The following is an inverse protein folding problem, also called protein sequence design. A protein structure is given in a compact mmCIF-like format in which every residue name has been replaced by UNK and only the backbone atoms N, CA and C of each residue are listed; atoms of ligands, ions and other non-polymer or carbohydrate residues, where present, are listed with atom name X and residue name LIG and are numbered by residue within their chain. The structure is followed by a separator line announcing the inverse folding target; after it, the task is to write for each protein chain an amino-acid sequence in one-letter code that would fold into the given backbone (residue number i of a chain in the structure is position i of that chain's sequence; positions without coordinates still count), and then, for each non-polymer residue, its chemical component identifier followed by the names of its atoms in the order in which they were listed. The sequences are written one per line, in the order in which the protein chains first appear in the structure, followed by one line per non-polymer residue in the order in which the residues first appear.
data_IF_084345874182
#
_entry.id   IF_084345874182
#
_cell.length_a   1.000
_cell.length_b   1.000
_cell.length_c   1.000
_cell.angle_alpha   90.00
_cell.angle_beta   90.00
_cell.angle_gamma   90.00
#
_symmetry.space_group_name_H-M   'P 1'
#
loop_
_entity.id
_entity.type
_entity.pdbx_description
1 polymer ?
#
# COMPACT_ATOMS: atom_id res chain seq x y z
N UNK A 1 2.67 -20.13 -41.70
CA UNK A 1 3.44 -20.57 -40.56
C UNK A 1 3.77 -19.40 -39.92
N UNK A 2 3.67 -18.81 -39.07
CA UNK A 2 3.89 -17.72 -37.84
C UNK A 2 5.55 -17.36 -37.55
N UNK A 3 5.79 -16.50 -38.19
CA UNK A 3 7.05 -15.51 -37.30
C UNK A 3 6.63 -15.31 -36.24
N UNK A 4 6.66 -15.05 -34.93
CA UNK A 4 6.51 -14.03 -33.99
C UNK A 4 8.11 -13.57 -33.64
N UNK A 5 8.71 -13.08 -34.04
CA UNK A 5 10.04 -12.18 -33.68
C UNK A 5 9.99 -10.52 -33.51
N UNK A 6 9.26 -10.37 -31.97
CA UNK A 6 9.94 -9.66 -31.41
C UNK A 6 9.80 -9.28 -30.26
N UNK A 7 10.25 -10.43 -29.36
CA UNK A 7 10.27 -9.93 -27.84
C UNK A 7 10.71 -8.82 -26.83
N UNK A 8 10.85 -7.65 -26.93
CA UNK A 8 11.34 -6.78 -26.46
C UNK A 8 11.35 -6.99 -24.63
N UNK A 9 12.26 -7.70 -24.27
CA UNK A 9 12.50 -7.41 -23.28
C UNK A 9 12.23 -5.77 -22.36
N UNK A 10 11.58 -5.15 -21.55
CA UNK A 10 11.57 -4.26 -20.66
C UNK A 10 11.24 -4.06 -19.47
N UNK A 11 13.11 -3.37 -18.19
CA UNK A 11 12.56 -4.15 -16.79
C UNK A 11 11.79 -2.51 -16.36
N UNK A 12 11.00 -3.09 -15.71
CA UNK A 12 10.03 -1.68 -14.84
C UNK A 12 10.73 -1.67 -13.22
N UNK A 13 11.06 -0.67 -12.70
CA UNK A 13 11.18 -0.49 -11.37
C UNK A 13 9.89 0.35 -10.91
N UNK A 14 9.03 -0.57 -10.36
CA UNK A 14 7.79 0.45 -9.87
C UNK A 14 7.85 0.16 -8.30
N UNK A 15 7.80 1.53 -8.24
CA UNK A 15 7.79 1.81 -6.20
C UNK A 15 6.54 2.35 -6.05
N UNK A 16 5.51 1.10 -5.82
CA UNK A 16 4.27 1.26 -4.71
C UNK A 16 3.31 0.05 -4.81
N UNK A 17 3.15 0.12 -3.06
CA UNK A 17 2.89 -1.39 -2.44
C UNK A 17 1.30 -1.01 -1.28
N UNK A 18 0.25 -0.69 -2.13
CA UNK A 18 -0.77 -0.15 -1.58
C UNK A 18 -2.05 -0.97 -1.32
N UNK A 19 -2.11 -2.32 -2.67
CA UNK A 19 -3.04 -2.99 -2.62
C UNK A 19 -3.57 -4.42 -2.09
N UNK A 20 -2.47 -4.92 -1.61
CA UNK A 20 -2.37 -6.25 -0.83
C UNK A 20 -3.56 -6.58 0.24
N UNK A 21 -3.49 -4.98 0.78
CA UNK A 21 -4.95 -5.12 2.11
C UNK A 21 -6.51 -5.33 1.69
N UNK A 22 -6.85 -4.73 0.85
CA UNK A 22 -8.17 -5.00 0.38
C UNK A 22 -9.31 -6.35 0.06
N UNK A 23 -8.35 -6.80 -0.44
CA UNK A 23 -8.82 -8.09 -0.58
C UNK A 23 -9.17 -9.47 0.76
N UNK A 24 -8.46 -8.99 1.37
CA UNK A 24 -8.38 -10.30 2.61
C UNK A 24 -10.01 -10.00 3.26
N UNK A 25 -10.00 -8.53 3.95
CA UNK A 25 -11.31 -8.41 4.14
C UNK A 25 -12.48 -8.90 3.76
N UNK A 26 -12.35 -9.23 2.06
CA UNK A 26 -14.27 -9.83 2.06
C UNK A 26 -14.14 -11.16 1.83
N UNK A 27 -12.81 -11.77 2.03
CA UNK A 27 -12.90 -13.66 1.84
C UNK A 27 -13.14 -13.43 3.36
N UNK A 28 -12.84 -12.87 4.30
CA UNK A 28 -13.37 -13.71 5.37
C UNK A 28 -14.54 -13.35 5.84
N UNK A 29 -15.20 -12.68 5.06
CA UNK A 29 -17.08 -12.40 5.46
C UNK A 29 -17.54 -13.41 4.90
N UNK A 30 -17.78 -14.43 4.38
CA UNK A 30 -18.34 -15.35 4.05
C UNK A 30 -18.30 -16.82 4.17
N UNK A 31 -17.60 -17.17 5.94
CA UNK A 31 -17.60 -18.50 6.39
C UNK A 31 -17.38 -18.23 7.66
N UNK A 32 -18.39 -18.26 8.31
CA UNK A 32 -19.10 -18.55 9.81
C UNK A 32 -18.88 -17.48 11.01
N UNK A 33 -20.11 -17.08 11.44
CA UNK A 33 -20.16 -17.01 12.99
C UNK A 33 -21.26 -16.72 13.38
N UNK A 34 -22.10 -16.61 13.90
CA UNK A 34 -23.43 -16.23 14.45
C UNK A 34 -23.55 -14.69 15.03
N UNK A 35 -24.49 -14.21 14.70
CA UNK A 35 -24.62 -12.56 14.32
C UNK A 35 -25.11 -12.04 16.40
N UNK A 36 -24.91 -12.63 17.86
CA UNK A 36 -25.16 -12.23 18.98
C UNK A 36 -23.80 -12.75 19.83
N UNK A 37 -22.86 -13.09 18.84
CA UNK A 37 -21.41 -13.32 19.74
C UNK A 37 -20.58 -12.11 19.52
N UNK A 38 -20.51 -11.61 18.80
CA UNK A 38 -19.78 -10.20 18.02
C UNK A 38 -19.16 -8.98 18.62
N UNK A 39 -20.62 -8.36 19.69
CA UNK A 39 -20.22 -7.58 19.80
C UNK A 39 -20.29 -7.48 21.30
N UNK A 40 -19.51 -8.75 21.95
CA UNK A 40 -19.44 -8.74 23.35
C UNK A 40 -17.57 -9.48 23.53
N UNK A 41 -17.80 -9.95 21.91
CA UNK A 41 -16.25 -10.34 21.75
C UNK A 41 -15.27 -8.93 21.37
N UNK A 42 -16.04 -8.18 20.65
CA UNK A 42 -15.43 -7.02 20.22
C UNK A 42 -15.48 -5.92 21.02
N UNK A 43 -15.84 -5.25 22.35
CA UNK A 43 -15.25 -5.03 22.98
C UNK A 43 -14.35 -5.50 23.83
N UNK A 44 -14.42 -6.78 24.08
CA UNK A 44 -13.08 -7.43 25.08
C UNK A 44 -11.76 -7.77 24.13
N UNK A 45 -11.83 -7.35 22.52
CA UNK A 45 -10.63 -8.42 21.50
C UNK A 45 -9.81 -7.09 21.37
N UNK A 46 -10.20 -5.24 21.44
CA UNK A 46 -9.18 -4.71 21.41
C UNK A 46 -8.00 -4.43 21.74
N UNK A 47 -7.90 -4.53 23.25
CA UNK A 47 -6.75 -4.67 24.31
C UNK A 47 -6.16 -5.63 24.11
N UNK A 48 -6.90 -7.22 24.38
CA UNK A 48 -6.74 -8.36 24.72
C UNK A 48 -5.82 -9.42 23.47
N UNK A 49 -6.09 -9.53 22.17
CA UNK A 49 -5.90 -10.24 21.15
C UNK A 49 -3.91 -9.62 20.98
N UNK A 50 -3.19 -8.39 20.95
CA UNK A 50 -2.04 -8.20 20.38
C UNK A 50 -1.28 -8.38 21.91
N UNK A 51 -1.75 -8.24 22.90
CA UNK A 51 -0.75 -8.80 24.15
C UNK A 51 -1.13 -10.39 24.25
N UNK A 52 -2.47 -10.94 24.26
CA UNK A 52 -2.37 -12.35 24.73
C UNK A 52 -1.42 -13.19 23.29
N UNK A 53 -1.66 -12.52 22.05
CA UNK A 53 -0.68 -13.25 21.23
C UNK A 53 0.88 -12.83 20.70
N UNK A 54 0.74 -11.13 21.39
CA UNK A 54 2.40 -11.25 22.27
C UNK A 54 2.75 -12.19 23.35
N UNK A 55 2.28 -12.19 24.18
CA UNK A 55 2.56 -13.02 25.17
C UNK A 55 2.77 -14.52 24.60
N UNK A 56 2.13 -15.28 23.80
CA UNK A 56 1.94 -16.31 23.37
C UNK A 56 3.19 -16.61 22.70
N UNK A 57 3.63 -15.36 22.14
CA UNK A 57 4.66 -15.87 20.53
C UNK A 57 6.11 -15.29 21.24
N UNK A 58 5.91 -14.26 22.13
CA UNK A 58 7.32 -14.15 23.07
C UNK A 58 7.78 -15.22 23.68
N UNK A 59 6.76 -15.87 24.30
CA UNK A 59 6.97 -17.53 25.01
C UNK A 59 7.50 -18.31 23.70
N UNK A 60 7.26 -17.82 22.76
CA UNK A 60 8.16 -18.80 21.85
C UNK A 60 9.84 -18.82 22.27
N UNK A 61 10.25 -19.46 22.35
CA UNK A 61 11.93 -19.37 22.28
C UNK A 61 12.77 -18.46 21.62
N UNK A 62 13.18 -17.41 22.04
CA UNK A 62 14.50 -16.77 21.77
C UNK A 62 15.26 -17.45 20.36
N UNK A 63 15.08 -17.25 18.95
CA UNK A 63 15.70 -17.95 18.14
C UNK A 63 14.85 -19.19 17.21
N UNK A 64 13.61 -19.40 17.52
CA UNK A 64 12.82 -20.53 16.88
C UNK A 64 12.10 -20.02 15.62
N UNK A 65 12.33 -20.05 14.24
CA UNK A 65 11.61 -19.63 13.40
C UNK A 65 9.62 -19.92 13.71
N UNK A 66 9.22 -19.51 13.37
CA UNK A 66 8.09 -19.49 13.50
C UNK A 66 7.37 -19.84 11.89
N UNK A 67 6.52 -20.90 12.64
CA UNK A 67 6.04 -21.82 10.77
C UNK A 67 5.21 -20.82 10.09
N UNK A 68 4.42 -21.01 8.86
CA UNK A 68 4.13 -20.09 7.71
C UNK A 68 2.40 -19.89 8.57
N UNK A 69 2.20 -21.48 8.85
CA UNK A 69 1.04 -20.60 9.61
C UNK A 69 0.71 -19.87 11.04
N UNK A 70 1.81 -20.27 12.05
CA UNK A 70 1.87 -19.03 12.68
C UNK A 70 1.94 -17.67 12.17
N UNK A 71 3.19 -17.38 11.51
CA UNK A 71 3.28 -16.31 10.48
C UNK A 71 2.15 -15.61 10.45
N UNK A 72 1.56 -15.94 9.75
CA UNK A 72 -0.20 -15.92 8.67
C UNK A 72 -0.74 -15.34 9.54
N UNK A 73 -0.94 -16.42 10.77
CA UNK A 73 -1.84 -16.07 11.63
C UNK A 73 -1.44 -14.97 12.56
N UNK A 74 -0.35 -14.25 13.25
CA UNK A 74 0.25 -13.50 14.07
C UNK A 74 -0.05 -12.18 12.89
N UNK A 75 0.32 -12.26 11.31
CA UNK A 75 -0.29 -10.69 10.67
C UNK A 75 -1.57 -10.51 10.51
N UNK A 76 -2.26 -11.57 10.54
CA UNK A 76 -3.91 -11.38 9.97
C UNK A 76 -4.45 -10.39 11.94
N UNK A 77 -3.70 -11.25 12.88
CA UNK A 77 -4.15 -10.34 14.16
C UNK A 77 -3.80 -9.51 14.24
N UNK A 78 -2.59 -9.12 14.03
CA UNK A 78 -2.20 -7.60 13.88
C UNK A 78 -2.90 -6.97 12.96
N UNK A 79 -2.61 -7.09 11.68
CA UNK A 79 -3.59 -6.43 10.59
C UNK A 79 -5.20 -6.16 11.50
N UNK A 80 -5.97 -7.15 11.90
CA UNK A 80 -7.32 -6.76 12.10
C UNK A 80 -7.27 -6.03 13.00
N UNK A 81 -6.67 -6.01 14.11
CA UNK A 81 -6.71 -4.73 15.61
C UNK A 81 -6.28 -3.29 14.64
N UNK A 82 -5.11 -3.08 14.06
CA UNK A 82 -4.45 -2.05 13.51
C UNK A 82 -5.89 -1.10 12.30
N UNK A 83 -6.28 -2.50 11.68
CA UNK A 83 -7.27 -2.00 10.85
C UNK A 83 -8.76 -1.35 11.31
N UNK A 84 -9.09 -1.55 12.81
CA UNK A 84 -10.39 -1.19 13.54
C UNK A 84 -10.11 -0.11 14.24
N UNK A 85 -8.67 0.41 14.10
CA UNK A 85 -8.39 1.28 14.81
C UNK A 85 -8.20 2.79 13.77
N UNK A 86 -7.45 2.34 12.86
CA UNK A 86 -7.60 2.93 11.56
C UNK A 86 -8.62 3.25 11.17
N UNK A 87 -9.80 2.50 10.88
CA UNK A 87 -11.28 2.98 10.42
C UNK A 87 -11.74 4.12 11.64
N UNK A 88 -11.67 3.76 13.23
CA UNK A 88 -12.34 4.37 13.93
C UNK A 88 -11.01 6.28 13.92
N UNK A 89 -10.24 5.99 13.56
CA UNK A 89 -9.72 7.34 13.61
C UNK A 89 -9.67 8.19 12.86
N UNK A 90 -10.01 7.87 11.50
CA UNK A 90 -10.40 8.50 10.40
C UNK A 90 -11.75 8.82 9.96
N UNK A 91 -12.67 8.35 10.92
CA UNK A 91 -14.33 8.93 11.49
C UNK A 91 -14.11 9.99 12.20
N UNK A 92 -13.53 10.16 13.71
CA UNK A 92 -13.08 10.88 14.93
C UNK A 92 -12.31 12.08 13.89
N UNK A 93 -10.91 11.70 13.28
CA UNK A 93 -10.72 12.74 12.47
C UNK A 93 -11.41 14.15 11.08
N UNK A 94 -12.56 12.83 10.72
CA UNK A 94 -13.31 13.58 9.55
C UNK A 94 -14.15 14.32 10.41
N UNK A 95 -15.14 14.18 11.69
CA UNK A 95 -16.10 14.60 12.79
C UNK A 95 -15.19 15.88 13.06
N UNK A 96 -14.06 15.84 13.40
CA UNK A 96 -13.09 17.11 14.24
C UNK A 96 -13.34 17.91 13.03
N UNK A 97 -12.69 17.87 11.97
CA UNK A 97 -12.91 18.78 10.64
C UNK A 97 -14.11 19.77 10.33
N UNK A 98 -15.47 18.41 10.81
CA UNK A 98 -16.54 18.66 10.65
C UNK A 98 -17.01 20.04 11.75
N UNK A 99 -16.83 19.66 13.03
CA UNK A 99 -16.81 20.40 14.05
C UNK A 99 -16.03 21.65 13.95
N UNK A 100 -14.81 21.49 13.63
CA UNK A 100 -14.16 22.63 13.87
C UNK A 100 -14.78 23.90 12.68
N UNK A 101 -15.01 23.37 11.39
CA UNK A 101 -15.93 24.15 10.42
C UNK A 101 -16.97 24.77 10.81
N UNK A 102 -17.76 24.35 12.20
CA UNK A 102 -18.87 24.89 12.73
C UNK A 102 -18.81 25.83 13.99
N UNK A 103 -17.12 26.01 14.19
CA UNK A 103 -16.71 26.74 15.22
C UNK A 103 -17.45 26.69 16.99
N UNK A 104 -17.74 25.25 16.34
CA UNK A 104 -18.44 24.35 17.97
C UNK A 104 -17.11 24.13 19.45
N UNK A 105 -16.39 24.81 20.18
CA UNK A 105 -15.11 24.93 20.78
C UNK A 105 -15.43 23.90 21.56
N UNK A 106 -16.60 23.89 22.34
CA UNK A 106 -16.25 22.55 23.23
C UNK A 106 -16.37 20.92 22.53
N UNK A 107 -17.34 21.22 21.59
CA UNK A 107 -17.31 19.61 20.88
C UNK A 107 -15.91 19.33 20.27
N UNK A 108 -15.25 19.86 19.72
CA UNK A 108 -13.43 20.36 18.81
C UNK A 108 -12.65 19.38 20.08
N UNK A 109 -12.95 20.58 21.31
CA UNK A 109 -12.11 19.40 22.06
C UNK A 109 -12.31 17.92 22.94
N UNK A 110 -13.64 17.72 23.11
CA UNK A 110 -13.49 16.58 23.32
C UNK A 110 -13.29 15.33 21.92
N UNK A 111 -13.64 15.47 20.99
CA UNK A 111 -13.51 15.21 19.67
C UNK A 111 -11.92 14.73 19.43
N UNK A 112 -11.16 16.05 19.72
CA UNK A 112 -9.42 16.23 19.75
C UNK A 112 -9.48 14.92 21.20
N UNK A 113 -9.69 15.27 22.02
CA UNK A 113 -9.27 14.08 23.30
C UNK A 113 -9.22 12.59 23.23
N UNK A 114 -10.82 12.51 22.13
CA UNK A 114 -11.22 11.17 22.21
C UNK A 114 -10.38 10.82 20.51
N UNK A 115 -10.08 11.17 19.48
CA UNK A 115 -8.55 11.70 18.27
C UNK A 115 -7.41 10.77 19.61
N UNK A 116 -7.15 11.66 20.22
CA UNK A 116 -5.54 10.86 20.94
C UNK A 116 -5.99 10.60 21.80
N UNK A 117 -6.85 9.45 22.16
CA UNK A 117 -6.91 8.37 22.47
C UNK A 117 -6.58 7.01 21.27
N UNK A 118 -7.26 7.73 20.23
CA UNK A 118 -7.02 6.45 19.64
C UNK A 118 -5.87 6.49 18.72
N UNK A 119 -4.85 7.68 18.51
CA UNK A 119 -3.52 7.60 18.50
C UNK A 119 -2.55 7.21 19.50
N UNK A 120 -2.91 6.60 20.28
CA UNK A 120 -2.23 6.39 21.79
C UNK A 120 -2.41 4.84 21.23
N UNK A 121 -3.43 4.24 21.14
CA UNK A 121 -3.78 2.83 20.83
C UNK A 121 -2.98 2.54 19.74
N UNK A 122 -3.29 2.89 18.77
CA UNK A 122 -2.28 2.87 17.44
C UNK A 122 -0.70 3.00 17.51
N UNK A 123 -0.57 3.48 18.49
CA UNK A 123 0.95 3.83 18.58
C UNK A 123 1.99 2.31 19.42
N UNK A 124 0.91 2.31 20.35
CA UNK A 124 1.35 1.01 21.35
C UNK A 124 0.69 -0.17 20.22
N UNK A 125 -0.09 -0.80 19.66
CA UNK A 125 0.06 -1.44 18.50
C UNK A 125 1.56 -1.54 17.91
N UNK A 126 1.63 -0.53 16.92
CA UNK A 126 2.87 -0.32 16.44
C UNK A 126 3.82 -0.31 17.17
N UNK A 127 4.38 0.47 18.29
CA UNK A 127 5.65 -0.47 19.12
C UNK A 127 5.31 -2.31 19.50
N UNK A 128 4.82 -2.57 20.27
CA UNK A 128 4.63 -3.71 19.88
C UNK A 128 4.77 -4.78 18.77
N UNK A 129 4.65 -4.46 17.96
CA UNK A 129 4.89 -5.45 17.04
C UNK A 129 6.42 -4.82 16.48
N UNK A 130 6.82 -3.98 16.33
CA UNK A 130 8.23 -3.19 16.43
C UNK A 130 9.45 -3.87 16.95
N UNK A 131 8.99 -4.19 18.15
CA UNK A 131 9.46 -4.37 19.71
C UNK A 131 9.71 -6.31 19.31
N UNK A 132 8.54 -6.76 18.79
CA UNK A 132 8.60 -8.16 18.36
C UNK A 132 9.34 -8.84 17.08
N UNK A 133 9.10 -7.98 16.05
CA UNK A 133 10.04 -8.13 14.92
C UNK A 133 11.15 -7.82 15.41
N UNK A 134 12.03 -6.50 15.61
CA UNK A 134 13.29 -6.33 15.74
C UNK A 134 13.87 -7.72 16.80
N UNK A 135 13.33 -7.58 17.90
CA UNK A 135 13.89 -8.53 18.95
C UNK A 135 14.04 -10.11 18.72
N UNK A 136 13.05 -10.72 17.77
CA UNK A 136 12.89 -12.14 17.78
C UNK A 136 12.13 -12.43 16.16
N UNK A 137 11.39 -11.50 15.81
CA UNK A 137 11.04 -12.19 14.18
C UNK A 137 12.02 -11.93 13.25
N UNK A 138 12.62 -10.81 12.85
CA UNK A 138 13.87 -10.74 11.59
C UNK A 138 15.63 -11.45 12.27
N UNK A 139 15.94 -11.49 13.24
CA UNK A 139 16.73 -12.03 13.52
C UNK A 139 16.64 -13.63 13.84
N UNK A 140 15.85 -14.17 14.10
CA UNK A 140 15.53 -15.70 13.58
C UNK A 140 14.86 -16.41 12.24
N UNK A 141 14.40 -15.24 11.79
CA UNK A 141 14.27 -15.83 10.27
C UNK A 141 15.63 -16.23 9.29
N UNK A 142 15.23 -17.19 9.10
CA UNK A 142 16.55 -18.39 8.13
C UNK A 142 16.12 -17.48 6.47
N UNK A 143 15.17 -18.48 6.36
CA UNK A 143 14.47 -17.96 5.04
C UNK A 143 14.32 -16.51 4.00
N UNK A 144 14.40 -16.59 2.73
CA UNK A 144 14.76 -15.28 2.49
C UNK A 144 13.39 -14.57 2.79
N UNK A 145 12.10 -15.84 2.55
CA UNK A 145 10.59 -15.44 2.24
C UNK A 145 10.16 -14.90 4.04
N UNK A 146 10.29 -15.50 4.66
CA UNK A 146 10.33 -14.33 6.33
C UNK A 146 11.16 -13.58 6.46
N UNK A 147 12.14 -13.26 5.95
CA UNK A 147 12.72 -12.14 6.20
C UNK A 147 12.16 -10.78 5.43
N UNK A 148 11.63 -10.96 3.91
CA UNK A 148 10.72 -10.23 3.14
C UNK A 148 9.63 -10.36 3.54
N UNK A 149 9.07 -11.22 4.27
CA UNK A 149 7.76 -11.12 4.78
C UNK A 149 7.90 -10.21 5.93
N UNK A 150 8.59 -10.31 7.30
CA UNK A 150 8.95 -9.58 8.34
C UNK A 150 9.30 -7.84 8.34
N UNK A 151 10.63 -8.02 7.16
CA UNK A 151 10.81 -6.43 6.60
C UNK A 151 9.40 -5.74 5.61
N UNK A 152 8.40 -6.48 5.32
CA UNK A 152 7.32 -5.79 4.73
C UNK A 152 6.57 -5.54 6.04
N UNK A 153 6.41 -6.21 7.01
CA UNK A 153 5.62 -6.11 7.76
C UNK A 153 6.20 -4.96 8.44
N UNK A 154 7.51 -5.22 9.20
CA UNK A 154 8.03 -3.59 9.26
C UNK A 154 7.19 -2.32 8.64
N UNK A 155 7.77 -2.53 7.61
CA UNK A 155 7.14 -1.35 6.32
C UNK A 155 6.01 -0.69 6.48
N UNK A 156 5.18 -1.94 6.50
CA UNK A 156 3.57 -1.68 6.87
C UNK A 156 3.42 -0.54 7.51
N UNK A 157 3.65 -0.82 9.19
CA UNK A 157 3.24 -0.53 10.84
C UNK A 157 4.24 0.80 10.46
N UNK A 158 5.65 1.31 9.72
CA UNK A 158 5.59 2.25 9.94
C UNK A 158 4.85 3.41 8.94
N UNK A 159 4.58 2.84 8.03
CA UNK A 159 3.74 3.40 7.30
C UNK A 159 2.21 3.48 7.82
N UNK A 160 1.62 2.86 8.43
CA UNK A 160 0.55 3.29 9.72
C UNK A 160 0.92 4.07 10.94
N UNK A 161 2.07 4.10 11.27
CA UNK A 161 2.36 5.25 12.20
C UNK A 161 2.75 6.49 11.20
N UNK A 162 2.61 6.48 10.20
CA UNK A 162 2.83 7.91 9.09
C UNK A 162 1.95 8.25 8.89
N UNK A 163 0.64 7.34 9.14
CA UNK A 163 -1.31 8.01 8.58
C UNK A 163 -1.47 8.67 9.53
N UNK A 164 -1.45 8.92 10.92
CA UNK A 164 -1.69 9.30 11.72
C UNK A 164 -1.03 10.05 12.93
N UNK A 165 0.31 10.01 12.68
CA UNK A 165 1.20 10.89 13.47
C UNK A 165 1.70 11.73 12.49
N UNK A 166 1.47 11.76 10.67
CA UNK A 166 1.55 11.96 10.01
C UNK A 166 0.12 13.29 9.39
N UNK A 167 -0.81 13.76 9.98
CA UNK A 167 -1.29 15.20 10.64
C UNK A 167 0.28 15.71 10.28
N UNK A 168 0.63 15.91 8.96
CA UNK A 168 2.05 16.69 9.15
C UNK A 168 1.89 18.00 9.66
N UNK A 169 2.19 17.99 10.56
CA UNK A 169 2.76 19.48 11.56
C UNK A 169 3.93 20.18 11.00
N UNK A 170 4.29 19.16 9.84
CA UNK A 170 5.99 20.03 9.33
C UNK A 170 5.59 20.84 8.10
N UNK A 171 5.50 21.90 7.88
CA UNK A 171 5.62 22.56 6.59
C UNK A 171 6.10 21.74 5.50
N UNK A 172 5.99 21.52 4.32
CA UNK A 172 6.84 21.19 3.27
C UNK A 172 7.81 22.34 3.19
N UNK A 173 9.46 21.59 2.61
CA UNK A 173 10.69 22.68 3.06
C UNK A 173 10.38 23.64 2.21
N UNK A 174 10.75 24.59 2.79
CA UNK A 174 10.28 26.05 3.30
C UNK A 174 10.61 26.62 1.47
N UNK A 175 12.07 25.75 1.01
CA UNK A 175 12.57 26.03 -0.33
C UNK A 175 11.28 25.55 -1.36
N UNK A 176 10.91 24.64 -1.03
CA UNK A 176 9.58 24.00 -2.07
C UNK A 176 8.19 25.04 -1.95
N UNK A 177 7.94 25.59 -0.89
CA UNK A 177 6.67 26.32 -0.50
C UNK A 177 7.01 28.11 -1.28
N UNK A 178 8.06 28.74 -0.93
CA UNK A 178 8.57 29.47 -1.62
C UNK A 178 8.36 29.32 -3.18
N UNK A 179 9.18 28.16 -3.50
CA UNK A 179 8.89 28.45 -5.13
C UNK A 179 7.29 27.81 -5.14
N UNK A 180 7.16 27.04 -5.06
CA UNK A 180 5.51 26.88 -5.27
C UNK A 180 4.53 28.04 -5.10
N UNK A 181 4.93 29.23 -4.18
CA UNK A 181 3.61 30.86 -3.70
C UNK A 181 4.53 31.25 -5.49
N UNK A 182 5.87 31.31 -5.52
CA UNK A 182 6.13 31.94 -6.61
C UNK A 182 5.61 31.76 -8.22
N UNK A 183 5.33 30.35 -8.06
CA UNK A 183 4.99 29.72 -9.66
C UNK A 183 3.38 29.99 -9.96
N UNK A 184 2.59 30.09 -8.74
CA UNK A 184 1.32 30.23 -8.76
C UNK A 184 0.72 31.04 -9.52
N UNK A 185 1.33 31.75 -9.59
CA UNK A 185 0.90 32.92 -10.68
C UNK A 185 1.41 33.19 -11.43
N UNK A 186 2.01 32.37 -12.33
CA UNK A 186 2.55 32.05 -13.46
C UNK A 186 1.35 31.45 -14.69
N UNK A 187 0.70 31.93 -15.67
CA UNK A 187 -0.23 31.26 -16.25
C UNK A 187 0.00 30.67 -16.80
N UNK A 188 1.19 29.81 -17.25
CA UNK A 188 1.45 28.33 -17.94
C UNK A 188 1.45 27.41 -17.39
N UNK A 189 1.57 27.90 -15.57
CA UNK A 189 1.19 26.50 -14.76
C UNK A 189 0.43 25.84 -14.52
N UNK A 190 -1.05 26.91 -14.73
CA UNK A 190 -2.43 26.39 -14.77
C UNK A 190 -2.84 25.86 -16.22
N UNK A 191 -1.85 25.55 -16.93
CA UNK A 191 -2.36 24.73 -17.83
C UNK A 191 -2.05 23.27 -18.31
N UNK A 192 -2.82 22.44 -18.50
CA UNK A 192 -2.68 21.39 -18.81
C UNK A 192 -1.24 21.24 -19.54
N UNK A 193 0.03 20.15 -19.02
CA UNK A 193 1.38 20.13 -18.98
C UNK A 193 1.14 19.45 -20.28
N UNK A 194 2.78 18.74 -21.04
CA UNK A 194 2.75 17.42 -22.02
C UNK A 194 2.05 16.34 -21.27
N UNK A 195 1.72 15.53 -21.83
CA UNK A 195 1.28 14.40 -21.63
C UNK A 195 2.37 13.25 -20.75
N UNK A 196 3.61 13.93 -21.29
CA UNK A 196 5.02 13.16 -20.73
C UNK A 196 5.32 13.42 -19.90
N UNK A 197 5.06 15.03 -19.05
CA UNK A 197 5.50 15.32 -18.06
C UNK A 197 6.63 16.77 -18.27
N UNK A 198 6.85 17.33 -17.13
CA UNK A 198 7.66 19.10 -17.07
C UNK A 198 8.87 18.31 -17.80
N UNK A 199 9.57 18.90 -19.15
CA UNK A 199 10.60 18.80 -19.38
C UNK A 199 11.86 18.89 -18.66
N UNK A 200 12.27 19.59 -17.60
CA UNK A 200 13.12 19.69 -16.92
C UNK A 200 12.72 18.71 -15.40
N UNK A 201 11.46 18.55 -15.60
CA UNK A 201 11.73 17.08 -14.40
C UNK A 201 11.97 15.99 -15.26
N UNK A 202 12.03 15.27 -16.50
CA UNK A 202 12.44 14.40 -16.86
C UNK A 202 13.96 14.53 -17.07
N UNK A 203 14.62 15.41 -17.68
CA UNK A 203 16.17 15.35 -17.47
C UNK A 203 16.38 15.22 -16.13
N UNK A 204 16.01 15.91 -15.62
CA UNK A 204 16.41 15.44 -14.16
C UNK A 204 16.34 14.06 -13.54
N UNK A 205 15.08 13.44 -13.78
CA UNK A 205 14.71 12.02 -13.77
C UNK A 205 15.94 10.80 -14.60
N UNK A 206 16.27 11.33 -15.30
CA UNK A 206 16.61 10.78 -16.64
C UNK A 206 18.16 10.35 -16.12
N UNK A 207 18.88 11.69 -15.70
CA UNK A 207 20.30 12.05 -15.20
C UNK A 207 20.22 11.40 -13.91
N UNK A 208 19.36 11.48 -12.99
CA UNK A 208 19.50 10.15 -11.61
C UNK A 208 19.44 8.64 -11.98
N UNK A 209 18.62 8.23 -13.06
CA UNK A 209 18.67 6.76 -13.53
C UNK A 209 19.97 6.64 -14.18
N UNK A 210 20.50 7.44 -14.71
CA UNK A 210 22.04 6.91 -15.11
C UNK A 210 22.79 6.89 -14.60
N UNK A 211 23.00 8.14 -13.20
CA UNK A 211 23.83 8.38 -12.58
C UNK A 211 23.76 7.14 -11.33
N UNK A 212 22.36 6.50 -10.89
CA UNK A 212 22.02 5.62 -9.91
C UNK A 212 22.01 4.24 -10.11
N UNK A 213 21.41 4.38 -11.34
CA UNK A 213 20.35 3.02 -12.02
C UNK A 213 20.88 2.58 -13.02
N UNK A 214 22.27 3.49 -13.28
CA UNK A 214 23.44 2.69 -14.62
C UNK A 214 22.28 2.66 -16.04
N UNK A 215 20.88 3.56 -16.10
CA UNK A 215 19.80 2.97 -17.28
C UNK A 215 20.20 3.96 -18.42
N UNK A 216 21.27 3.88 -19.11
CA UNK A 216 21.30 4.66 -20.39
C UNK A 216 20.79 4.79 -21.63
N UNK A 217 19.84 4.03 -21.74
CA UNK A 217 18.81 3.88 -23.32
C UNK A 217 17.87 4.20 -22.70
N UNK A 218 17.31 4.96 -21.86
CA UNK A 218 15.70 5.00 -21.02
C UNK A 218 15.21 6.17 -21.59
N UNK A 219 13.79 5.89 -21.99
CA UNK A 219 13.10 7.76 -22.28
C UNK A 219 12.13 7.40 -20.62
N UNK A 220 11.80 8.67 -19.98
CA UNK A 220 11.47 9.20 -18.93
C UNK A 220 9.95 9.56 -19.43
N UNK A 221 8.78 8.98 -18.88
CA UNK A 221 7.58 9.68 -18.83
C UNK A 221 7.28 9.71 -17.40
N UNK A 222 6.42 11.02 -17.12
CA UNK A 222 6.07 10.82 -15.61
C UNK A 222 4.87 11.22 -16.12
N UNK A 223 3.86 10.18 -14.92
CA UNK A 223 2.72 10.12 -15.21
C UNK A 223 1.95 10.50 -13.15
N UNK A 224 0.15 10.29 -13.57
CA UNK A 224 -0.18 10.52 -11.93
C UNK A 224 -0.50 8.72 -11.54
N UNK A 225 0.81 8.47 -11.30
CA UNK A 225 0.46 7.39 -10.77
C UNK A 225 1.16 5.78 -11.67
N UNK A 226 0.87 5.11 -10.88
CA UNK A 226 0.99 3.55 -11.88
C UNK A 226 -0.14 3.14 -13.02
N UNK A 227 -1.04 3.36 -12.48
CA UNK A 227 -2.72 2.91 -13.46
C UNK A 227 -2.45 3.65 -14.07
N UNK A 228 -2.53 4.85 -14.58
CA UNK A 228 -1.81 5.76 -15.72
C UNK A 228 -0.94 5.39 -16.85
N UNK A 229 0.09 5.33 -15.87
CA UNK A 229 1.03 4.41 -16.54
C UNK A 229 0.75 3.16 -17.54
N UNK A 230 0.34 2.27 -16.87
CA UNK A 230 -0.30 0.60 -17.19
C UNK A 230 -1.21 1.31 -18.25
N UNK A 231 -2.46 1.84 -17.85
CA UNK A 231 -3.49 2.45 -18.99
C UNK A 231 -2.49 2.81 -20.71
N UNK A 232 -1.42 3.94 -20.33
CA UNK A 232 -0.92 4.24 -21.67
C UNK A 232 0.26 3.58 -22.42
N UNK A 233 0.24 1.78 -21.46
CA UNK A 233 1.14 0.95 -21.70
C UNK A 233 0.19 0.57 -22.70
N UNK A 234 -1.10 0.09 -22.26
CA UNK A 234 -2.07 -0.67 -23.34
C UNK A 234 -2.31 -0.43 -24.29
N UNK A 235 -3.21 1.13 -24.19
CA UNK A 235 -3.24 1.79 -25.36
C UNK A 235 -2.00 2.40 -26.17
N UNK A 236 -0.60 1.92 -26.05
CA UNK A 236 0.29 1.53 -26.87
C UNK A 236 0.85 0.80 -27.88
N UNK A 237 0.37 -0.70 -27.14
CA UNK A 237 1.03 -1.42 -27.06
C UNK A 237 -0.07 -2.79 -27.90
N UNK A 238 -1.45 -2.65 -27.28
CA UNK A 238 -2.44 -3.11 -28.13
C UNK A 238 -3.75 -2.76 -28.63
N UNK A 239 -3.48 -3.33 -29.49
CA UNK A 239 -5.18 -2.99 -31.24
C UNK A 239 -6.16 -4.01 -31.03
N UNK A 240 -7.08 -3.92 -31.46
CA UNK A 240 -8.20 -4.27 -31.75
C UNK A 240 -8.25 -5.61 -32.60
N UNK A 241 -8.41 -6.73 -31.26
CA UNK A 241 -8.61 -7.95 -32.09
C UNK A 241 -6.97 -8.73 -31.40
N UNK A 242 -5.99 -8.22 -30.91
CA UNK A 242 -5.04 -8.93 -29.72
C UNK A 242 -5.33 -9.86 -29.27
N UNK A 243 -4.66 -10.45 -28.56
CA UNK A 243 -5.04 -11.23 -27.29
C UNK A 243 -3.53 -11.23 -26.71
N UNK A 244 -4.21 -11.29 -25.68
CA UNK A 244 -3.51 -10.51 -24.17
C UNK A 244 -3.62 -11.95 -23.48
N UNK A 245 -2.58 -12.44 -22.16
CA UNK A 245 -2.42 -13.29 -21.43
C UNK A 245 -1.71 -11.96 -20.15
N UNK A 246 -2.71 -12.05 -18.79
CA UNK A 246 -2.55 -11.59 -17.68
C UNK A 246 -2.79 -13.09 -16.71
N UNK A 247 -1.83 -12.84 -15.71
CA UNK A 247 -1.95 -13.65 -14.75
C UNK A 247 -2.60 -13.02 -13.25
N UNK A 248 -3.32 -14.16 -12.75
CA UNK A 248 -4.28 -13.61 -11.17
C UNK A 248 -2.55 -13.89 -10.19
N UNK A 249 -2.97 -12.72 -8.73
CA UNK A 249 -4.18 -11.64 -9.20
C UNK A 249 -3.71 -10.50 -9.78
N UNK A 250 -4.93 -9.89 -10.43
CA UNK A 250 -4.85 -8.80 -11.39
C UNK A 250 -6.11 -7.77 -10.73
N UNK A 251 -5.35 -6.28 -10.94
CA UNK A 251 -6.52 -5.62 -10.66
C UNK A 251 -7.74 -5.41 -11.54
N UNK A 252 -9.02 -5.10 -11.47
CA UNK A 252 -9.78 -4.66 -12.50
C UNK A 252 -9.71 -3.86 -13.33
N UNK A 253 -9.02 -2.78 -12.98
CA UNK A 253 -8.47 -1.45 -14.07
C UNK A 253 -7.83 -1.96 -15.05
N UNK A 254 -6.63 -3.61 -14.63
CA UNK A 254 -5.71 -3.86 -16.03
C UNK A 254 -6.42 -4.44 -17.06
N UNK A 255 -7.59 -5.12 -16.14
CA UNK A 255 -8.44 -6.17 -17.34
C UNK A 255 -9.54 -5.30 -18.17
N UNK A 256 -9.84 -4.05 -17.61
CA UNK A 256 -10.67 -2.85 -18.08
C UNK A 256 -9.96 -2.05 -19.23
N UNK A 257 -8.78 -1.81 -18.77
CA UNK A 257 -7.74 -1.55 -19.90
C UNK A 257 -7.45 -1.81 -21.34
N UNK A 258 -7.45 -4.00 -21.14
CA UNK A 258 -7.56 -4.17 -22.39
C UNK A 258 -8.91 -3.70 -23.16
N UNK A 259 -10.00 -4.26 -22.83
CA UNK A 259 -10.93 -4.08 -23.16
C UNK A 259 -11.27 -3.14 -23.60
N UNK A 260 -11.22 -1.69 -24.00
CA UNK A 260 -11.21 -0.35 -23.82
C UNK A 260 -10.18 -0.36 -25.41
N UNK A 261 -9.07 -1.03 -25.68
CA UNK A 261 -8.75 -1.32 -26.98
C UNK A 261 -9.50 -2.53 -27.52
N UNK A 262 -10.62 -2.70 -27.46
CA UNK A 262 -11.32 -3.99 -28.33
C UNK A 262 -10.33 -5.36 -28.01
N UNK A 263 -9.70 -5.34 -27.22
CA UNK A 263 -9.07 -7.13 -27.04
C UNK A 263 -10.37 -7.76 -26.72
N UNK A 264 -10.54 -8.54 -27.05
CA UNK A 264 -11.98 -9.59 -26.75
C UNK A 264 -11.10 -10.77 -25.99
N UNK A 265 -10.31 -11.09 -26.72
CA UNK A 265 -9.06 -12.82 -25.97
C UNK A 265 -8.35 -11.86 -24.89
N UNK A 266 -9.28 -11.77 -23.55
CA UNK A 266 -8.38 -11.90 -22.28
C UNK A 266 -8.09 -13.42 -21.33
N UNK A 267 -6.86 -14.21 -21.83
CA UNK A 267 -6.78 -14.66 -20.91
C UNK A 267 -5.95 -14.67 -19.57
N UNK A 268 -6.61 -15.62 -19.10
CA UNK A 268 -6.43 -15.37 -17.42
C UNK A 268 -5.62 -16.02 -16.76
N UNK A 269 -4.09 -16.76 -16.81
CA UNK A 269 -3.51 -17.44 -16.18
C UNK A 269 -3.41 -17.73 -14.75
N UNK A 270 -3.42 -18.36 -14.06
CA UNK A 270 -2.66 -18.71 -12.32
C UNK A 270 -1.34 -17.95 -12.37
N UNK A 271 -1.43 -16.95 -11.19
CA UNK A 271 0.04 -16.81 -10.64
C UNK A 271 0.57 -17.77 -9.33
N UNK A 272 1.76 -17.84 -9.57
CA UNK A 272 2.40 -18.93 -8.35
C UNK A 272 1.90 -18.18 -7.23
N UNK A 273 0.96 -18.96 -5.97
CA UNK A 273 0.53 -18.61 -4.87
C UNK A 273 1.48 -18.28 -4.21
N UNK A 274 2.50 -18.68 -4.04
CA UNK A 274 3.93 -18.01 -3.14
C UNK A 274 5.12 -17.13 -3.79
N UNK A 275 5.24 -16.78 -4.97
CA UNK A 275 6.12 -15.98 -5.68
C UNK A 275 4.90 -14.85 -6.33
N UNK A 276 3.66 -15.06 -6.83
CA UNK A 276 3.15 -13.99 -7.58
C UNK A 276 3.48 -13.92 -8.96
N UNK A 277 4.60 -15.03 -9.15
CA UNK A 277 5.33 -14.64 -10.81
C UNK A 277 3.94 -15.58 -11.54
N UNK A 278 3.98 -15.12 -12.97
CA UNK A 278 3.37 -15.70 -14.14
C UNK A 278 3.92 -17.22 -13.78
N UNK A 279 2.46 -18.08 -13.64
CA UNK A 279 2.67 -19.52 -13.48
C UNK A 279 1.97 -20.30 -14.79
N UNK A 280 3.28 -20.29 -16.08
CA UNK A 280 2.52 -21.16 -17.11
C UNK A 280 1.88 -22.39 -17.05
N UNK A 281 2.07 -22.94 -15.70
CA UNK A 281 1.56 -24.64 -15.75
C UNK A 281 2.83 -25.36 -15.95
#
# INVERSE_FOLDING_TARGET
MTMITSFRFMYFLVLDFTIFSFLLYQTLRKKVFSQHFFPFFLSQSHHFLPSLLGSTFLGSTPGSELSVEERNLLSVAYKNVIGSLRAAWRIVSSIEQKEESRKNEEHVVLVKDYRSKVESELSDVCASIFQLLDSNLIPSASASESKVFYLKMKGDYHRYLAEFKGVVYWQPPQQALKKAAELVWEPSISRYGADEGIPELREALTRKLNEENKLYKSSVMVTAGANQAFVNLVLTLCDAGDSVVMFAPYYFNAYMSFQMTGVTNILVGPGDPKTLHPDPG
#
